data_IF_453084968284
#
_entry.id   IF_453084968284
#
_cell.length_a   1.000
_cell.length_b   1.000
_cell.length_c   1.000
_cell.angle_alpha   90.00
_cell.angle_beta   90.00
_cell.angle_gamma   90.00
#
_symmetry.space_group_name_H-M   'P 1'
#
loop_
_entity.id
_entity.type
_entity.pdbx_description
1 polymer ?
#
# COMPACT_ATOMS: atom_id res chain seq x y z
N UNK A 1 -7.68 -18.14 14.30
CA UNK A 1 -7.36 -16.84 15.32
C UNK A 1 -8.38 -17.12 16.87
N UNK A 2 -7.39 -17.48 17.85
CA UNK A 2 -7.88 -18.01 19.08
C UNK A 2 -8.25 -17.05 19.46
N UNK A 3 -8.66 -17.24 21.15
CA UNK A 3 -10.17 -16.70 22.13
C UNK A 3 -9.27 -14.99 22.49
N UNK A 4 -7.96 -14.52 21.81
CA UNK A 4 -7.68 -13.64 22.19
C UNK A 4 -8.71 -12.22 22.38
N UNK A 5 -8.42 -11.85 23.54
CA UNK A 5 -10.08 -10.65 23.77
C UNK A 5 -9.33 -9.47 24.10
N UNK A 6 -8.09 -9.23 24.12
CA UNK A 6 -7.34 -7.94 23.87
C UNK A 6 -7.62 -7.25 22.72
N UNK A 7 -7.39 -6.09 22.92
CA UNK A 7 -8.10 -4.85 22.25
C UNK A 7 -7.15 -5.22 20.65
N UNK A 8 -6.00 -5.57 20.66
CA UNK A 8 -6.09 -5.65 19.47
C UNK A 8 -6.58 -6.54 18.21
N UNK A 9 -6.94 -7.89 19.10
CA UNK A 9 -7.50 -9.31 18.53
C UNK A 9 -8.89 -8.53 18.32
N UNK A 10 -9.82 -8.34 18.99
CA UNK A 10 -10.86 -7.47 18.85
C UNK A 10 -11.34 -6.57 17.67
N UNK A 11 -10.16 -5.78 17.44
CA UNK A 11 -10.14 -5.17 16.29
C UNK A 11 -9.92 -5.60 15.20
N UNK A 12 -9.06 -7.02 15.29
CA UNK A 12 -9.00 -7.94 13.89
C UNK A 12 -10.40 -8.84 13.71
N UNK A 13 -11.13 -9.18 14.89
CA UNK A 13 -12.64 -9.49 14.55
C UNK A 13 -13.37 -8.84 13.84
N UNK A 14 -13.46 -7.59 14.37
CA UNK A 14 -14.08 -6.22 13.74
C UNK A 14 -14.10 -6.15 12.24
N UNK A 15 -12.88 -5.95 11.88
CA UNK A 15 -12.26 -5.58 11.17
C UNK A 15 -12.46 -7.23 9.86
N UNK A 16 -12.42 -8.48 10.15
CA UNK A 16 -12.44 -9.80 9.90
C UNK A 16 -13.84 -9.61 9.18
N UNK A 17 -14.99 -8.96 9.53
CA UNK A 17 -16.37 -8.88 9.24
C UNK A 17 -16.14 -8.25 7.66
N UNK A 18 -15.62 -7.29 7.46
CA UNK A 18 -15.36 -6.51 5.95
C UNK A 18 -14.68 -7.48 5.48
N UNK A 19 -14.16 -8.35 5.66
CA UNK A 19 -13.37 -9.21 4.79
C UNK A 19 -13.03 -10.83 5.64
N UNK A 20 -13.45 -11.95 5.48
CA UNK A 20 -13.56 -13.36 6.23
C UNK A 20 -11.82 -13.83 5.95
N UNK A 21 -11.18 -13.34 4.90
CA UNK A 21 -10.15 -13.93 4.71
C UNK A 21 -9.18 -14.10 5.75
N UNK A 22 -9.28 -12.78 6.51
CA UNK A 22 -8.14 -12.36 7.96
C UNK A 22 -8.81 -13.22 9.03
N UNK A 23 -9.77 -14.03 8.74
CA UNK A 23 -10.55 -14.78 9.73
C UNK A 23 -9.76 -16.39 9.10
N UNK A 24 -10.04 -16.57 8.59
CA UNK A 24 -9.44 -18.34 7.94
C UNK A 24 -7.69 -18.07 7.26
N UNK A 25 -7.36 -17.20 7.66
CA UNK A 25 -5.92 -17.53 7.28
C UNK A 25 -5.68 -17.07 5.82
N UNK A 26 -6.22 -16.84 5.00
CA UNK A 26 -6.35 -17.09 3.66
C UNK A 26 -4.66 -16.69 3.54
N UNK A 27 -4.07 -17.66 2.49
CA UNK A 27 -2.62 -18.28 2.34
C UNK A 27 -2.12 -16.54 0.81
N UNK A 28 -3.02 -15.87 0.59
CA UNK A 28 -2.46 -14.94 -0.11
C UNK A 28 -2.92 -13.66 1.07
N UNK A 29 -3.86 -13.19 1.71
CA UNK A 29 -3.58 -12.14 2.62
C UNK A 29 -2.44 -12.69 3.48
N UNK A 30 -2.54 -13.50 4.27
CA UNK A 30 -1.44 -13.66 5.48
C UNK A 30 -0.23 -13.33 4.78
N UNK A 31 0.19 -13.40 3.39
CA UNK A 31 1.57 -13.20 2.98
C UNK A 31 1.52 -12.11 2.46
N UNK A 32 0.98 -11.22 2.25
CA UNK A 32 0.81 -9.57 1.92
C UNK A 32 1.22 -9.34 3.35
N UNK A 33 0.41 -9.66 4.04
CA UNK A 33 0.15 -8.79 5.42
C UNK A 33 1.70 -8.86 6.06
N UNK A 34 2.36 -9.97 6.06
CA UNK A 34 3.70 -10.73 6.46
C UNK A 34 4.90 -9.91 6.20
N UNK A 35 4.48 -9.75 4.63
CA UNK A 35 5.28 -8.39 3.89
C UNK A 35 5.45 -7.02 4.35
N UNK A 36 4.22 -7.28 4.15
CA UNK A 36 3.35 -5.39 4.54
C UNK A 36 4.42 -4.89 5.88
N UNK A 37 4.04 -5.94 7.19
CA UNK A 37 5.07 -5.17 8.09
C UNK A 37 6.13 -6.10 8.29
N UNK A 38 6.76 -6.39 7.70
CA UNK A 38 7.97 -6.98 7.58
C UNK A 38 9.45 -6.22 7.08
N UNK A 39 8.53 -5.74 5.56
CA UNK A 39 9.44 -5.21 4.46
C UNK A 39 8.68 -3.33 4.31
N UNK A 40 7.67 -3.47 4.14
CA UNK A 40 7.01 -2.17 4.07
C UNK A 40 6.85 -1.30 4.98
N UNK A 41 6.45 -1.52 6.16
CA UNK A 41 6.46 -0.90 7.53
C UNK A 41 7.60 -0.03 7.71
N UNK A 42 9.20 -1.00 7.93
CA UNK A 42 10.21 -0.40 8.50
C UNK A 42 10.89 0.72 7.31
N UNK A 43 10.19 0.60 5.72
CA UNK A 43 10.50 1.05 4.77
C UNK A 43 9.97 2.73 4.70
N UNK A 44 8.73 2.12 5.49
CA UNK A 44 7.88 3.74 5.42
C UNK A 44 8.78 4.74 6.36
N UNK A 45 8.85 4.40 7.62
CA UNK A 45 9.56 4.67 8.88
C UNK A 45 10.69 5.58 7.80
N UNK A 46 11.66 4.67 7.47
CA UNK A 46 12.75 5.32 6.70
C UNK A 46 12.65 6.31 5.90
N UNK A 47 11.55 6.40 4.69
CA UNK A 47 11.43 7.28 3.96
C UNK A 47 10.99 8.67 4.71
N UNK A 48 9.95 8.37 6.21
CA UNK A 48 9.82 9.26 6.86
C UNK A 48 10.79 10.22 7.55
N UNK A 49 11.58 9.39 7.45
CA UNK A 49 12.90 10.13 8.29
C UNK A 49 13.96 10.73 7.22
N UNK A 50 13.88 10.30 6.23
CA UNK A 50 14.84 10.56 5.28
C UNK A 50 14.19 11.76 4.91
N UNK A 51 12.80 11.78 4.66
CA UNK A 51 11.95 13.23 4.07
C UNK A 51 12.29 14.51 5.18
N UNK A 52 12.10 14.30 6.44
CA UNK A 52 12.65 14.91 7.53
C UNK A 52 14.05 15.77 7.35
N UNK A 53 14.89 14.94 6.90
CA UNK A 53 16.32 14.88 6.49
C UNK A 53 16.40 16.09 5.65
N UNK A 54 15.08 16.21 4.62
CA UNK A 54 15.75 16.36 3.27
C UNK A 54 16.56 15.33 2.26
N UNK A 55 16.90 14.40 3.03
CA UNK A 55 17.82 12.96 2.15
C UNK A 55 17.22 12.85 0.07
N UNK A 56 18.19 12.97 -0.52
CA UNK A 56 18.30 12.84 -1.73
C UNK A 56 17.35 11.72 -2.10
N UNK A 57 18.07 10.52 -1.51
CA UNK A 57 17.47 9.29 -1.49
C UNK A 57 15.70 8.79 -0.38
N UNK A 58 14.93 10.52 -0.71
CA UNK A 58 13.55 10.06 0.15
C UNK A 58 13.25 9.74 -1.15
N UNK A 59 13.52 10.10 -2.50
CA UNK A 59 12.31 9.99 -3.53
C UNK A 59 12.43 8.44 -4.10
N UNK A 60 13.63 8.02 -4.58
CA UNK A 60 13.57 6.75 -4.68
C UNK A 60 12.79 5.63 -3.86
N UNK A 61 13.27 5.68 -2.50
CA UNK A 61 12.29 4.53 -1.67
C UNK A 61 10.90 4.68 -1.36
N UNK A 62 10.77 6.49 -1.62
CA UNK A 62 9.22 6.49 -1.50
C UNK A 62 8.67 5.94 -2.81
N UNK A 63 9.17 6.14 -3.91
CA UNK A 63 8.66 5.34 -5.24
C UNK A 63 8.26 4.05 -5.03
N UNK A 64 9.41 3.34 -4.80
CA UNK A 64 9.51 1.61 -4.25
C UNK A 64 8.18 1.21 -3.27
N UNK A 65 8.29 1.91 -2.07
CA UNK A 65 7.26 1.79 -1.21
C UNK A 65 5.78 2.07 -2.06
N UNK A 66 5.40 3.36 -2.63
CA UNK A 66 4.22 3.81 -3.16
C UNK A 66 3.91 2.74 -4.24
N UNK A 67 4.88 2.18 -5.04
CA UNK A 67 4.45 0.96 -6.04
C UNK A 67 3.84 -0.29 -5.27
N UNK A 68 4.69 -0.66 -4.34
CA UNK A 68 4.43 -1.77 -3.42
C UNK A 68 2.86 -1.82 -2.62
N UNK A 69 3.06 -0.52 -2.57
CA UNK A 69 1.26 -0.60 -1.76
C UNK A 69 0.23 -0.72 -2.62
N UNK A 70 0.29 0.26 -3.78
CA UNK A 70 -0.52 0.12 -4.78
C UNK A 70 -0.69 -1.18 -5.74
N UNK A 71 0.06 -2.07 -6.03
CA UNK A 71 0.30 -3.40 -6.27
C UNK A 71 -0.27 -4.25 -5.24
N UNK A 72 0.16 -4.13 -4.22
CA UNK A 72 -0.29 -5.10 -3.15
C UNK A 72 -2.59 -5.32 -3.04
N UNK A 73 -2.52 -3.58 -2.77
CA UNK A 73 -4.14 -3.05 -2.97
C UNK A 73 -4.74 -3.44 -4.33
N UNK A 74 -4.18 -3.19 -5.04
CA UNK A 74 -4.68 -4.06 -6.70
C UNK A 74 -4.98 -5.51 -6.64
N UNK A 75 -4.02 -6.18 -6.32
CA UNK A 75 -4.23 -7.49 -5.71
C UNK A 75 -5.33 -8.29 -5.14
N UNK A 76 -5.22 -7.55 -3.72
CA UNK A 76 -6.08 -7.52 -2.71
C UNK A 76 -7.89 -7.31 -3.15
N UNK A 77 -7.74 -6.54 -3.63
CA UNK A 77 -9.35 -6.05 -4.31
C UNK A 77 -9.18 -7.07 -5.71
N UNK A 78 -8.31 -7.43 -6.55
CA UNK A 78 -8.49 -8.59 -7.38
C UNK A 78 -8.87 -10.17 -7.35
N UNK A 79 -7.90 -9.90 -5.95
CA UNK A 79 -8.13 -11.89 -5.97
C UNK A 79 -9.81 -11.55 -4.68
N UNK A 80 -10.55 -10.95 -4.45
CA UNK A 80 -11.74 -10.78 -3.39
C UNK A 80 -12.96 -10.92 -4.63
N UNK A 81 -12.65 -9.97 -5.74
CA UNK A 81 -13.92 -9.79 -6.89
C UNK A 81 -13.57 -10.92 -7.73
N UNK A 82 -12.35 -11.05 -8.11
CA UNK A 82 -12.47 -12.97 -8.88
C UNK A 82 -12.93 -14.31 -7.66
N UNK A 83 -12.56 -13.91 -6.63
CA UNK A 83 -13.35 -15.03 -5.87
C UNK A 83 -15.37 -14.66 -5.68
N UNK A 84 -15.42 -13.58 -5.99
CA UNK A 84 -16.92 -13.01 -5.30
C UNK A 84 -17.74 -13.41 -7.12
N UNK A 85 -16.78 -12.93 -8.22
CA UNK A 85 -17.98 -13.24 -9.68
C UNK A 85 -17.63 -14.34 -10.72
N UNK A 86 -16.45 -15.45 -9.87
CA UNK A 86 -15.87 -16.61 -10.44
C UNK A 86 -16.38 -17.93 -9.25
N UNK A 87 -15.98 -17.68 -8.25
CA UNK A 87 -16.70 -18.70 -7.15
C UNK A 87 -17.80 -18.28 -6.47
N UNK A 88 -18.26 -17.07 -6.66
CA UNK A 88 -19.80 -16.84 -5.75
C UNK A 88 -19.57 -16.86 -4.57
N UNK A 89 -18.47 -16.68 -3.89
CA UNK A 89 -17.98 -16.29 -2.59
C UNK A 89 -17.67 -15.28 -2.09
N UNK A 90 -18.49 -14.54 -1.42
CA UNK A 90 -18.29 -13.14 -0.81
C UNK A 90 -17.95 -13.19 0.74
N UNK A 91 -16.70 -12.40 0.75
CA UNK A 91 -16.07 -12.41 1.82
C UNK A 91 -16.47 -11.40 2.92
N UNK A 92 -16.94 -9.94 2.55
CA UNK A 92 -17.46 -9.22 3.38
C UNK A 92 -18.83 -9.51 3.83
N UNK A 93 -19.15 -9.12 4.85
CA UNK A 93 -20.82 -9.32 5.02
C UNK A 93 -21.55 -8.32 4.83
N UNK A 94 -23.18 -8.45 4.31
CA UNK A 94 -23.46 -7.83 3.41
C UNK A 94 -24.06 -6.24 3.73
N UNK A 95 -23.60 -5.65 4.73
CA UNK A 95 -23.88 -4.59 5.23
C UNK A 95 -23.58 -3.55 4.85
N UNK A 96 -23.73 -2.48 4.44
CA UNK A 96 -23.05 -1.34 3.69
C UNK A 96 -21.79 -0.41 4.97
N UNK A 97 -21.58 -0.77 5.89
CA UNK A 97 -21.16 -0.67 6.88
C UNK A 97 -19.51 -1.61 6.54
N UNK A 98 -19.33 -2.70 6.35
CA UNK A 98 -18.49 -3.63 6.15
C UNK A 98 -18.13 -3.80 4.97
N UNK A 99 -19.31 -3.35 3.59
CA UNK A 99 -18.47 -3.65 2.49
C UNK A 99 -17.52 -2.00 2.33
N UNK A 100 -18.88 -0.82 1.99
CA UNK A 100 -18.17 0.63 1.78
C UNK A 100 -17.24 1.16 2.39
N UNK A 101 -17.42 1.04 4.35
CA UNK A 101 -16.57 1.69 4.88
C UNK A 101 -15.34 0.70 5.13
N UNK A 102 -15.33 -0.05 5.39
CA UNK A 102 -14.55 -0.90 5.93
C UNK A 102 -13.70 -1.34 4.63
N UNK A 103 -14.27 -2.21 4.39
CA UNK A 103 -13.46 -2.98 2.71
C UNK A 103 -13.08 -2.06 1.82
N UNK A 104 -14.12 -1.07 1.38
CA UNK A 104 -13.47 0.01 -0.03
C UNK A 104 -12.70 1.26 0.56
N UNK A 105 -13.08 2.05 1.50
CA UNK A 105 -13.19 2.87 1.71
C UNK A 105 -11.64 3.27 2.45
N UNK A 106 -11.49 2.13 3.64
CA UNK A 106 -10.03 2.07 4.18
C UNK A 106 -9.06 1.29 3.46
N UNK A 107 -9.41 0.53 2.65
CA UNK A 107 -8.03 0.09 1.68
C UNK A 107 -7.37 1.50 0.87
N UNK A 108 -8.60 1.85 0.25
CA UNK A 108 -8.50 3.12 -0.89
C UNK A 108 -7.49 4.18 -0.94
N UNK A 109 -7.63 4.33 0.70
CA UNK A 109 -6.96 5.28 1.38
C UNK A 109 -5.38 5.06 0.84
N UNK A 110 -4.90 4.00 0.81
CA UNK A 110 -3.64 3.27 0.45
C UNK A 110 -3.54 2.95 -0.62
N UNK A 111 -4.39 3.35 -1.48
CA UNK A 111 -4.45 4.16 -3.41
C UNK A 111 -4.19 5.72 -3.31
N UNK A 112 -4.53 5.69 -2.80
CA UNK A 112 -5.39 7.39 -3.17
C UNK A 112 -3.63 8.12 -2.74
N UNK A 113 -3.53 7.86 -1.68
CA UNK A 113 -2.24 8.94 -1.37
C UNK A 113 -1.03 8.06 -1.78
N UNK A 114 -0.87 6.84 -1.80
CA UNK A 114 0.53 6.38 -2.40
C UNK A 114 0.55 6.80 -3.73
N UNK A 115 -0.40 6.52 -4.42
CA UNK A 115 -0.30 7.34 -5.74
C UNK A 115 -0.53 8.58 -5.76
N UNK A 116 -0.53 9.58 -5.13
CA UNK A 116 -0.38 11.23 -5.26
C UNK A 116 1.40 11.06 -5.21
N UNK A 117 1.66 10.71 -3.73
CA UNK A 117 3.25 10.67 -3.24
C UNK A 117 4.36 10.03 -4.48
N UNK A 118 3.56 8.93 -5.37
CA UNK A 118 4.49 8.67 -6.32
C UNK A 118 4.83 9.66 -7.21
N UNK A 119 3.46 10.06 -7.60
CA UNK A 119 3.66 11.09 -8.99
C UNK A 119 4.44 12.51 -8.69
N UNK A 120 4.19 12.91 -7.38
CA UNK A 120 4.95 13.90 -7.02
C UNK A 120 6.50 13.59 -7.20
N UNK A 121 7.24 12.41 -6.41
CA UNK A 121 8.12 12.23 -6.43
C UNK A 121 9.01 11.50 -8.09
N UNK A 122 8.14 10.61 -9.02
CA UNK A 122 8.67 10.76 -10.33
C UNK A 122 8.73 12.23 -11.29
N UNK A 123 7.95 12.97 -10.53
CA UNK A 123 7.75 14.52 -11.21
C UNK A 123 9.07 14.79 -10.71
N UNK A 124 9.57 15.06 -9.36
CA UNK A 124 10.88 15.61 -8.93
C UNK A 124 12.07 15.05 -9.76
N UNK A 125 12.23 13.62 -9.16
CA UNK A 125 13.17 12.98 -9.84
C UNK A 125 13.01 13.66 -11.67
N UNK A 126 11.93 13.05 -12.42
CA UNK A 126 11.97 13.32 -14.01
C UNK A 126 12.77 14.89 -13.89
N UNK A 127 12.76 15.84 -13.27
CA UNK A 127 12.93 17.33 -13.47
C UNK A 127 14.54 17.47 -13.05
N UNK A 128 15.11 16.52 -12.04
CA UNK A 128 16.26 16.56 -11.97
C UNK A 128 17.19 16.17 -12.58
N UNK A 129 16.89 14.86 -13.36
CA UNK A 129 17.63 14.64 -14.54
C UNK A 129 17.46 15.25 -15.51
N UNK A 130 16.60 15.94 -16.09
CA UNK A 130 16.56 16.92 -16.93
C UNK A 130 17.57 18.17 -17.30
N UNK A 131 17.72 18.35 -15.96
CA UNK A 131 18.71 19.41 -15.34
C UNK A 131 19.69 19.22 -15.18
N UNK A 132 20.43 17.92 -14.98
CA UNK A 132 21.50 17.38 -14.80
C UNK A 132 22.26 17.12 -16.63
N UNK A 133 21.04 16.61 -17.08
CA UNK A 133 21.35 15.97 -18.87
C UNK A 133 22.01 17.73 -19.69
N UNK A 134 20.96 19.10 -19.11
CA UNK A 134 21.39 20.04 -19.52
C UNK A 134 22.64 20.98 -19.23
N UNK A 135 22.82 20.47 -17.98
CA UNK A 135 24.33 20.95 -17.53
C UNK A 135 25.44 20.27 -17.96
N UNK A 136 25.11 19.05 -18.00
CA UNK A 136 26.53 18.17 -19.07
C UNK A 136 26.67 18.12 -20.36
N UNK A 137 26.04 18.75 -21.20
CA UNK A 137 25.65 19.48 -22.33
C UNK A 137 25.95 20.71 -22.88
N UNK A 138 26.06 21.78 -21.77
CA UNK A 138 26.57 23.12 -21.35
C UNK A 138 28.25 22.63 -21.06
N UNK A 139 28.58 22.29 -20.42
CA UNK A 139 30.21 21.59 -20.05
C UNK A 139 30.89 20.91 -21.38
N UNK A 140 30.00 20.36 -21.97
CA UNK A 140 31.07 19.24 -23.23
C UNK A 140 30.97 20.41 -24.65
N UNK A 141 30.16 21.70 -24.65
CA UNK A 141 30.36 22.34 -25.76
C UNK A 141 31.10 23.58 -25.39
N UNK A 142 31.62 23.76 -24.00
CA UNK A 142 32.86 24.89 -23.90
C UNK A 142 34.16 23.99 -23.27
#
# INVERSE_FOLDING_TARGET
MGPSQDLLGQLWKEYAKSDSRYLISDPFVVSIEAVTVAVWGPLCLSVAYLTAVQHPLKHPLRIIVCVAHLYGDVLYYATSLFNHYVNGISYSRPEVLYFWVYYFFMNFVWIVVPAGLLYSSVCTVSNALRAAERTGEQKKVK
#
